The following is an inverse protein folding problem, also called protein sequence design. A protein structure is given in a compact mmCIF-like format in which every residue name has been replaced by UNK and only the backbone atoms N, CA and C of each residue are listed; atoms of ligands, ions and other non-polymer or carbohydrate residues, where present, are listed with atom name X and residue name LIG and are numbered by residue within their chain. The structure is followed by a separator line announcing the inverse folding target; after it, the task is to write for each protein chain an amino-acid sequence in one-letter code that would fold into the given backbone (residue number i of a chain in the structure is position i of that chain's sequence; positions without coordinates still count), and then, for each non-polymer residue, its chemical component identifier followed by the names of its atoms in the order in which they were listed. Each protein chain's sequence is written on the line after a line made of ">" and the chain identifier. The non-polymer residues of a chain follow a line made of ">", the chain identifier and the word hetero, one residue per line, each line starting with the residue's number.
data_IF_037970216518
#
_entry.id   IF_037970216518
#
_cell.length_a   1.000
_cell.length_b   1.000
_cell.length_c   1.000
_cell.angle_alpha   90.00
_cell.angle_beta   90.00
_cell.angle_gamma   90.00
#
_symmetry.space_group_name_H-M   'P 1'
#
loop_
_entity.id
_entity.type
_entity.pdbx_description
1 polymer ?
#
# COMPACT_ATOMS: atom_id res chain seq x y z
N UNK A 1 4.96 19.44 -1.69
CA UNK A 1 5.11 19.29 -0.22
C UNK A 1 4.29 18.84 0.47
N UNK A 2 2.84 19.32 0.91
CA UNK A 2 1.71 19.58 1.22
C UNK A 2 0.99 17.91 1.18
N UNK A 3 0.93 18.03 0.02
CA UNK A 3 0.01 16.88 -0.04
C UNK A 3 1.01 15.11 0.37
N UNK A 4 2.00 15.55 -0.02
CA UNK A 4 2.98 14.48 0.58
C UNK A 4 3.18 14.33 2.36
N UNK A 5 3.32 15.48 2.84
CA UNK A 5 3.10 15.66 4.57
C UNK A 5 1.50 14.73 4.70
N UNK A 6 0.38 15.03 4.04
CA UNK A 6 -1.20 14.94 3.99
C UNK A 6 -1.39 13.13 4.16
N UNK A 7 -0.90 12.67 2.95
CA UNK A 7 -0.53 11.46 3.24
C UNK A 7 0.50 10.72 3.85
N UNK A 8 1.58 10.80 4.25
CA UNK A 8 2.03 10.81 5.34
C UNK A 8 1.53 10.87 6.63
N UNK A 9 0.52 11.90 7.25
CA UNK A 9 -0.39 11.70 8.17
C UNK A 9 -1.79 10.73 8.30
N UNK A 10 -2.09 10.39 6.89
CA UNK A 10 -3.13 9.26 6.75
C UNK A 10 -2.43 8.01 6.98
N UNK A 11 -1.17 7.42 6.54
CA UNK A 11 -0.93 6.56 6.44
C UNK A 11 -0.83 6.39 8.07
N UNK A 12 -0.37 7.11 9.12
CA UNK A 12 -0.02 6.79 10.52
C UNK A 12 -1.17 6.44 10.86
N UNK A 13 -2.64 6.56 10.94
CA UNK A 13 -3.85 5.95 11.40
C UNK A 13 -3.54 4.50 11.16
N UNK A 14 -3.60 4.44 9.93
CA UNK A 14 -4.28 3.22 9.08
C UNK A 14 -3.14 2.15 9.51
N UNK A 15 -1.91 2.34 9.68
CA UNK A 15 -0.72 1.59 10.38
C UNK A 15 -0.89 1.24 11.93
N UNK A 16 -1.72 2.06 12.54
CA UNK A 16 -1.85 1.55 14.19
C UNK A 16 -3.56 1.42 14.02
N UNK A 17 -4.57 1.54 13.05
CA UNK A 17 -5.41 0.53 12.82
C UNK A 17 -4.95 -0.78 12.21
N UNK A 18 -4.24 -1.14 11.55
CA UNK A 18 -3.26 -2.54 11.55
C UNK A 18 -2.55 -2.90 12.68
N UNK A 19 -2.13 -2.22 13.05
CA UNK A 19 -1.42 -2.71 14.63
C UNK A 19 -2.08 -2.94 15.38
N UNK A 20 -3.11 -2.44 15.60
CA UNK A 20 -4.46 -3.06 16.48
C UNK A 20 -5.53 -4.23 16.40
N UNK A 21 -5.38 -4.33 15.00
CA UNK A 21 -6.30 -5.41 14.03
C UNK A 21 -5.02 -6.77 14.33
N UNK A 22 -3.90 -6.65 14.03
CA UNK A 22 -2.86 -7.96 14.29
C UNK A 22 -2.96 -8.30 15.99
N UNK A 23 -2.59 -7.00 17.02
CA UNK A 23 -2.47 -7.75 17.80
C UNK A 23 -3.97 -8.46 18.55
N UNK A 24 -4.95 -7.74 18.22
CA UNK A 24 -6.35 -7.91 18.16
C UNK A 24 -6.21 -9.60 17.90
N UNK A 25 -6.18 -9.77 16.87
CA UNK A 25 -6.04 -11.42 15.89
C UNK A 25 -4.79 -12.58 16.63
N UNK A 26 -4.63 -12.48 17.78
CA UNK A 26 -3.49 -12.97 18.52
C UNK A 26 -4.34 -12.92 20.27
N UNK A 27 -5.29 -12.40 20.26
CA UNK A 27 -5.49 -12.45 21.40
C UNK A 27 -7.30 -13.16 21.75
N UNK A 28 -7.58 -13.26 19.95
CA UNK A 28 -9.11 -13.86 19.57
C UNK A 28 -9.17 -15.38 19.49
N UNK A 29 -9.78 -16.20 20.96
CA UNK A 29 -9.88 -17.55 20.79
C UNK A 29 -10.39 -18.46 19.50
N UNK A 30 -11.37 -18.04 18.97
CA UNK A 30 -11.60 -18.50 17.60
C UNK A 30 -11.41 -17.68 16.36
N UNK A 31 -10.70 -19.30 15.29
CA UNK A 31 -10.61 -18.61 14.20
C UNK A 31 -11.25 -17.70 13.13
N UNK A 32 -12.88 -17.98 13.68
CA UNK A 32 -14.10 -17.15 12.63
C UNK A 32 -13.88 -15.91 13.09
N UNK A 33 -13.36 -15.33 14.38
CA UNK A 33 -13.69 -14.12 14.42
C UNK A 33 -12.32 -13.30 14.08
N UNK A 34 -11.01 -13.97 13.64
CA UNK A 34 -9.60 -13.79 13.07
C UNK A 34 -9.80 -13.56 11.69
N UNK A 35 -11.28 -13.81 10.99
CA UNK A 35 -11.71 -13.34 9.83
C UNK A 35 -12.19 -11.63 9.79
N UNK A 36 -12.82 -11.24 10.73
CA UNK A 36 -13.15 -10.15 11.31
C UNK A 36 -11.74 -9.13 11.61
N UNK A 37 -10.66 -9.58 12.09
CA UNK A 37 -9.54 -8.61 12.09
C UNK A 37 -8.47 -8.55 10.82
N UNK A 38 -8.77 -9.88 10.16
CA UNK A 38 -7.80 -10.18 8.76
C UNK A 38 -8.77 -9.40 7.70
N UNK A 39 -10.04 -8.97 7.57
CA UNK A 39 -10.84 -7.86 7.02
C UNK A 39 -10.26 -6.73 7.25
N UNK A 40 -10.21 -6.35 8.89
CA UNK A 40 -9.57 -4.90 8.98
C UNK A 40 -8.57 -4.27 7.96
N UNK A 41 -7.26 -5.38 8.55
CA UNK A 41 -5.95 -5.97 7.92
C UNK A 41 -5.87 -5.00 6.68
N UNK A 42 -6.16 -5.85 5.61
CA UNK A 42 -6.58 -5.95 4.52
C UNK A 42 -7.34 -4.42 3.95
N UNK A 43 -8.64 -4.00 4.61
CA UNK A 43 -8.95 -2.68 4.21
C UNK A 43 -8.05 -1.51 4.18
N UNK A 44 -7.11 -1.77 6.15
CA UNK A 44 -6.46 -0.65 5.93
C UNK A 44 -4.95 -0.54 4.97
N UNK A 45 -4.88 -2.01 4.46
CA UNK A 45 -3.41 -2.29 3.77
C UNK A 45 -4.32 -1.55 1.79
N UNK A 46 -5.35 -2.12 1.88
CA UNK A 46 -6.50 -1.10 0.84
C UNK A 46 -5.59 0.11 0.62
N UNK A 47 -6.77 0.87 1.62
CA UNK A 47 -6.32 2.30 1.55
C UNK A 47 -5.22 3.23 1.76
N UNK A 48 -3.95 2.62 2.08
CA UNK A 48 -2.60 2.90 1.94
C UNK A 48 -2.39 2.62 1.01
N UNK A 49 -2.51 1.57 -0.07
CA UNK A 49 -2.19 1.52 -1.29
C UNK A 49 -2.93 2.53 -2.21
N UNK A 50 -4.33 2.94 -1.68
CA UNK A 50 -5.00 3.96 -2.43
C UNK A 50 -4.16 5.18 -2.05
N UNK A 51 -3.42 5.74 -1.15
CA UNK A 51 -3.04 6.29 -0.70
C UNK A 51 -1.96 7.19 -1.59
N UNK A 52 -1.35 5.84 -1.55
CA UNK A 52 0.05 5.47 -2.39
C UNK A 52 0.12 6.02 -3.87
N UNK A 53 -1.64 5.30 -4.67
CA UNK A 53 -1.83 5.45 -6.22
C UNK A 53 -1.59 6.98 -6.32
N UNK A 54 -2.46 7.46 -5.22
CA UNK A 54 -2.91 9.19 -5.39
C UNK A 54 -1.58 9.92 -5.58
N UNK A 55 -0.43 9.53 -4.64
CA UNK A 55 0.16 10.38 -4.63
C UNK A 55 1.35 10.76 -6.07
N UNK A 56 1.52 9.10 -6.79
CA UNK A 56 2.13 8.73 -8.53
C UNK A 56 3.40 8.60 -7.87
N UNK A 57 3.80 7.80 -8.84
CA UNK A 57 5.54 8.07 -8.95
C UNK A 57 5.82 9.54 -9.18
N UNK A 58 6.89 9.94 -7.91
CA UNK A 58 7.36 11.35 -8.16
C UNK A 58 8.64 10.64 -8.89
N UNK A 59 8.80 9.55 -9.25
CA UNK A 59 10.28 9.21 -9.95
C UNK A 59 10.02 9.83 -11.38
N UNK A 60 10.84 10.89 -11.45
CA UNK A 60 10.86 10.81 -13.42
C UNK A 60 11.27 9.81 -13.64
N UNK A 61 10.99 9.30 -15.00
CA UNK A 61 11.38 8.17 -15.95
C UNK A 61 13.09 8.46 -15.89
N UNK A 62 13.79 7.49 -15.63
CA UNK A 62 15.29 7.56 -15.99
C UNK A 62 14.83 7.43 -17.82
N UNK A 63 15.67 8.53 -17.81
CA UNK A 63 15.55 8.52 -19.27
C UNK A 63 17.29 8.23 -19.56
N UNK A 64 17.08 7.18 -20.99
CA UNK A 64 18.12 6.72 -21.21
C UNK A 64 18.13 6.45 -22.29
N UNK A 65 19.22 6.54 -23.13
CA UNK A 65 19.28 5.86 -24.57
C UNK A 65 18.70 5.05 -24.65
N UNK A 66 17.55 4.18 -25.28
CA UNK A 66 17.42 2.72 -25.32
C UNK A 66 17.62 2.47 -26.91
N UNK A 67 17.16 1.21 -27.32
CA UNK A 67 17.57 0.72 -28.84
C UNK A 67 15.61 0.02 -29.24
N UNK A 68 14.67 0.80 -29.45
CA UNK A 68 13.43 1.13 -29.48
C UNK A 68 13.42 -0.45 -30.04
N UNK A 69 13.96 -1.39 -30.78
CA UNK A 69 13.81 -2.90 -31.28
C UNK A 69 13.66 -3.60 -29.99
N UNK A 70 14.61 -3.42 -29.03
CA UNK A 70 15.08 -4.39 -27.79
C UNK A 70 13.82 -4.10 -27.21
N UNK A 71 13.27 -2.91 -27.06
CA UNK A 71 12.16 -3.11 -26.09
C UNK A 71 10.82 -3.40 -26.81
N UNK A 72 10.76 -3.66 -28.25
CA UNK A 72 9.73 -4.63 -28.80
C UNK A 72 9.37 -5.67 -28.66
N UNK A 73 10.61 -6.67 -28.88
CA UNK A 73 10.83 -7.77 -28.43
C UNK A 73 10.86 -8.41 -27.11
N UNK A 74 10.97 -7.34 -25.82
CA UNK A 74 10.69 -7.94 -24.78
C UNK A 74 9.13 -8.10 -24.46
N UNK A 75 8.33 -7.45 -25.05
CA UNK A 75 6.83 -7.05 -24.99
C UNK A 75 6.16 -8.32 -25.63
N UNK A 76 6.70 -9.14 -26.67
CA UNK A 76 6.04 -10.18 -27.43
C UNK A 76 6.06 -11.06 -26.16
#
# INVERSE_FOLDING_TARGET
>A
MLVRGLAHEIKNPLGGIRGAAQLLARELPEESLRDYTNVIIEEADRLRNLVDRMLGSNKLPSLAMCNVHEVLERVG
#
